data_IF_698351544382
#
_entry.id   IF_698351544382
#
_cell.length_a   1.000
_cell.length_b   1.000
_cell.length_c   1.000
_cell.angle_alpha   90.00
_cell.angle_beta   90.00
_cell.angle_gamma   90.00
#
_symmetry.space_group_name_H-M   'P 1'
#
loop_
_entity.id
_entity.type
_entity.pdbx_description
1 polymer ?
#
# COMPACT_ATOMS: atom_id res chain seq x y z
N UNK A 1 21.48 -5.76 -6.49
CA UNK A 1 20.13 -5.81 -5.82
C UNK A 1 19.33 -5.09 -6.73
N UNK A 2 19.97 -4.34 -7.68
CA UNK A 2 19.05 -3.12 -8.47
C UNK A 2 18.68 -4.09 -9.95
N UNK A 3 19.42 -5.51 -10.31
CA UNK A 3 19.45 -6.13 -11.44
C UNK A 3 17.89 -6.98 -11.14
N UNK A 4 17.38 -6.80 -10.23
CA UNK A 4 16.02 -7.98 -9.69
C UNK A 4 14.91 -7.11 -9.53
N UNK A 5 14.75 -6.15 -9.50
CA UNK A 5 13.39 -5.08 -8.65
C UNK A 5 12.31 -5.29 -9.83
N UNK A 6 12.64 -5.34 -10.86
CA UNK A 6 11.71 -5.47 -12.38
C UNK A 6 10.97 -6.68 -12.01
N UNK A 7 11.08 -7.72 -11.65
CA UNK A 7 10.85 -9.04 -11.56
C UNK A 7 9.65 -9.42 -10.37
N UNK A 8 9.32 -8.77 -9.38
CA UNK A 8 9.08 -8.90 -8.24
C UNK A 8 7.52 -8.28 -7.83
N UNK A 9 6.68 -8.86 -8.58
CA UNK A 9 5.30 -8.41 -8.35
C UNK A 9 4.50 -8.98 -6.69
N UNK A 10 4.48 -7.98 -6.46
CA UNK A 10 3.92 -8.20 -4.91
C UNK A 10 2.05 -8.89 -4.63
N UNK A 11 1.84 -9.97 -4.61
CA UNK A 11 0.55 -10.38 -4.60
C UNK A 11 -0.05 -10.90 -3.19
N UNK A 12 1.50 -11.28 -2.41
CA UNK A 12 0.54 -12.20 -0.76
C UNK A 12 1.80 -11.60 0.35
N UNK A 13 0.77 -11.07 0.96
CA UNK A 13 0.75 -10.04 2.10
C UNK A 13 1.41 -11.11 3.75
N UNK A 14 1.82 -12.44 3.33
CA UNK A 14 2.08 -13.55 4.23
C UNK A 14 3.75 -12.94 4.40
N UNK A 15 4.16 -12.86 5.71
CA UNK A 15 5.31 -13.08 6.28
C UNK A 15 5.91 -14.06 6.16
N UNK A 16 7.02 -14.98 5.06
CA UNK A 16 7.22 -15.99 4.94
C UNK A 16 8.81 -15.80 6.38
N UNK A 17 9.14 -16.78 6.59
CA UNK A 17 10.37 -16.88 6.99
C UNK A 17 11.20 -18.03 6.70
N UNK A 18 12.51 -17.85 6.43
CA UNK A 18 13.48 -18.66 5.82
C UNK A 18 14.75 -18.54 6.24
N UNK A 19 14.80 -20.02 6.42
CA UNK A 19 16.47 -19.45 7.67
C UNK A 19 16.25 -19.43 9.26
N UNK A 20 15.22 -18.77 9.60
CA UNK A 20 14.88 -18.09 11.02
C UNK A 20 14.72 -16.67 10.36
N UNK A 21 14.88 -16.21 9.56
CA UNK A 21 14.73 -14.64 9.50
C UNK A 21 13.55 -14.30 8.22
N UNK A 22 12.99 -13.14 8.31
CA UNK A 22 12.01 -12.30 7.64
C UNK A 22 12.37 -12.30 6.02
N UNK A 23 11.73 -12.82 5.14
CA UNK A 23 12.23 -12.33 4.07
C UNK A 23 11.84 -11.18 3.50
N UNK A 24 13.06 -10.75 2.79
CA UNK A 24 13.23 -9.37 2.48
C UNK A 24 11.79 -9.10 1.22
N UNK A 25 11.80 -10.04 0.68
CA UNK A 25 11.11 -9.90 -0.03
C UNK A 25 10.00 -11.16 -1.04
N UNK A 26 8.60 -11.61 -0.46
CA UNK A 26 8.18 -12.66 -1.06
C UNK A 26 7.13 -12.28 -2.85
N UNK A 27 7.11 -13.30 -3.66
CA UNK A 27 6.37 -12.72 -4.60
C UNK A 27 5.46 -14.37 -5.09
N UNK A 28 4.06 -14.37 -4.80
CA UNK A 28 3.08 -15.57 -5.53
C UNK A 28 2.87 -14.67 -6.53
N UNK A 29 2.56 -14.84 -7.98
CA UNK A 29 2.24 -14.07 -8.88
C UNK A 29 0.49 -14.50 -8.96
N UNK A 30 0.48 -15.83 -8.91
CA UNK A 30 -0.93 -16.55 -9.04
C UNK A 30 -1.22 -16.74 -10.68
N UNK A 31 -0.61 -15.96 -11.63
CA UNK A 31 -0.46 -15.14 -13.06
C UNK A 31 0.59 -15.97 -14.02
N UNK A 32 1.72 -16.27 -12.78
CA UNK A 32 2.97 -16.69 -13.54
C UNK A 32 3.34 -18.10 -13.16
N UNK A 33 3.72 -19.14 -13.56
CA UNK A 33 4.50 -20.28 -13.29
C UNK A 33 5.71 -20.41 -12.24
N UNK A 34 5.82 -19.20 -11.30
CA UNK A 34 7.33 -18.97 -10.47
C UNK A 34 6.71 -18.21 -8.81
N UNK A 35 7.14 -19.40 -7.78
CA UNK A 35 7.36 -18.25 -6.68
C UNK A 35 8.99 -17.88 -6.74
N UNK A 36 8.93 -16.43 -5.77
CA UNK A 36 10.09 -15.79 -5.57
C UNK A 36 10.68 -15.29 -4.16
N UNK A 37 11.66 -16.02 -3.28
CA UNK A 37 11.92 -15.43 -2.42
C UNK A 37 12.94 -15.17 -2.33
N UNK A 38 13.50 -13.53 -1.59
CA UNK A 38 14.60 -12.91 -1.58
C UNK A 38 14.80 -13.47 0.22
N UNK A 39 16.10 -13.15 0.76
CA UNK A 39 16.89 -13.35 1.77
C UNK A 39 18.42 -12.94 2.03
N UNK A 40 18.49 -12.14 3.26
CA UNK A 40 19.78 -12.14 3.37
C UNK A 40 20.98 -13.06 4.16
N UNK A 41 22.00 -12.78 3.92
CA UNK A 41 22.81 -13.38 4.75
C UNK A 41 22.73 -13.09 5.89
N UNK A 42 22.71 -14.22 7.53
CA UNK A 42 23.03 -13.36 8.57
C UNK A 42 23.51 -12.25 8.75
N UNK A 43 24.75 -11.96 8.53
CA UNK A 43 25.66 -10.79 8.45
C UNK A 43 25.73 -9.53 7.60
N UNK A 44 24.52 -10.08 6.70
CA UNK A 44 23.77 -8.67 5.53
C UNK A 44 24.28 -8.42 4.43
N UNK A 45 25.53 -9.19 4.07
CA UNK A 45 26.52 -8.87 3.05
C UNK A 45 25.79 -9.43 1.86
N UNK A 46 25.10 -10.46 1.97
CA UNK A 46 24.56 -11.14 0.42
C UNK A 46 23.36 -11.04 0.57
N UNK A 47 22.56 -10.95 -0.53
CA UNK A 47 21.11 -11.31 -0.83
C UNK A 47 21.07 -12.40 -1.51
N UNK A 48 20.54 -13.69 -1.37
CA UNK A 48 20.15 -14.78 -1.94
C UNK A 48 18.56 -14.69 -2.78
N UNK A 49 18.42 -15.30 -3.92
CA UNK A 49 17.09 -15.31 -4.43
C UNK A 49 16.61 -16.96 -4.97
N UNK A 50 15.85 -17.24 -3.84
CA UNK A 50 15.17 -18.68 -4.32
C UNK A 50 14.31 -18.66 -5.22
N UNK A 51 14.50 -18.95 -6.51
CA UNK A 51 13.11 -19.20 -7.43
C UNK A 51 12.75 -20.49 -7.55
N UNK A 52 11.30 -20.66 -7.24
CA UNK A 52 10.25 -22.12 -7.71
C UNK A 52 9.72 -21.76 -9.04
N UNK A 53 10.14 -22.29 -10.18
CA UNK A 53 9.75 -22.65 -11.09
C UNK A 53 8.51 -23.58 -11.72
N UNK A 54 7.07 -23.85 -11.94
CA UNK A 54 5.93 -24.46 -12.32
C UNK A 54 5.45 -24.54 -13.33
N UNK A 55 5.29 -25.78 -13.69
CA UNK A 55 5.08 -25.70 -15.14
C UNK A 55 3.67 -25.39 -15.36
N UNK A 56 2.36 -25.03 -14.15
CA UNK A 56 0.89 -24.98 -14.26
C UNK A 56 0.93 -24.37 -12.86
N UNK A 57 -0.32 -23.90 -12.76
CA UNK A 57 -0.56 -22.85 -11.24
C UNK A 57 -1.28 -24.02 -10.59
N UNK A 58 -1.26 -24.94 -10.62
CA UNK A 58 -2.19 -26.22 -9.81
C UNK A 58 -0.81 -27.19 -9.35
N UNK A 59 0.28 -26.94 -9.89
CA UNK A 59 1.31 -28.12 -9.80
C UNK A 59 1.62 -28.66 -7.80
N UNK A 60 2.04 -29.71 -7.86
CA UNK A 60 1.65 -30.31 -6.48
C UNK A 60 2.99 -29.40 -6.01
N UNK A 61 4.28 -29.68 -6.80
CA UNK A 61 5.78 -28.75 -5.99
C UNK A 61 4.80 -27.20 -5.43
N UNK A 62 3.74 -26.71 -5.87
CA UNK A 62 3.90 -25.19 -5.75
C UNK A 62 3.33 -25.09 -4.30
N UNK A 63 2.70 -25.93 -4.37
CA UNK A 63 1.91 -26.22 -3.18
C UNK A 63 2.83 -26.38 -1.95
N UNK A 64 3.93 -27.36 -2.02
CA UNK A 64 4.37 -27.79 -0.82
C UNK A 64 5.50 -26.53 -0.93
N UNK A 65 6.05 -25.96 -2.10
CA UNK A 65 7.15 -25.43 -1.72
C UNK A 65 7.19 -24.42 -0.38
N UNK A 66 6.76 -23.67 0.12
CA UNK A 66 6.61 -23.17 1.43
C UNK A 66 6.91 -23.94 2.42
N UNK A 67 6.53 -25.09 2.56
CA UNK A 67 6.92 -26.37 3.42
C UNK A 67 8.41 -26.11 3.16
N UNK A 68 9.26 -26.36 2.36
CA UNK A 68 10.60 -26.49 1.63
C UNK A 68 10.90 -25.28 2.18
N UNK A 69 10.69 -24.04 1.93
CA UNK A 69 11.52 -22.92 2.42
C UNK A 69 11.77 -22.61 3.62
N UNK A 70 10.45 -22.94 4.67
CA UNK A 70 10.37 -23.45 6.15
C UNK A 70 11.47 -24.26 6.73
N UNK A 71 12.30 -25.42 5.83
CA UNK A 71 12.73 -25.65 6.35
C UNK A 71 13.95 -25.69 6.43
N UNK A 72 14.89 -24.62 5.56
CA UNK A 72 16.03 -24.12 4.88
C UNK A 72 16.42 -23.53 6.80
N UNK A 73 18.10 -23.33 7.25
CA UNK A 73 18.42 -23.16 8.46
C UNK A 73 19.71 -22.75 7.78
N UNK A 74 20.72 -21.82 8.27
CA UNK A 74 21.71 -21.37 8.14
C UNK A 74 22.37 -21.53 9.25
N UNK A 75 23.88 -22.42 9.16
CA UNK A 75 24.47 -22.41 10.23
C UNK A 75 25.29 -21.25 10.16
N UNK A 76 26.25 -19.94 10.18
CA UNK A 76 26.71 -19.48 10.26
C UNK A 76 28.30 -19.96 10.29
N UNK A 77 29.03 -20.91 9.44
CA UNK A 77 30.35 -21.38 9.21
C UNK A 77 31.23 -19.71 9.16
N UNK A 78 31.47 -19.16 10.13
CA UNK A 78 32.56 -17.78 9.64
C UNK A 78 33.75 -18.33 10.26
N UNK A 79 34.76 -17.85 9.93
CA UNK A 79 36.57 -18.01 9.53
C UNK A 79 36.62 -17.05 10.22
N UNK A 80 36.23 -15.70 11.32
CA UNK A 80 36.53 -14.99 12.24
C UNK A 80 36.17 -13.83 12.26
N UNK A 81 36.29 -13.11 13.77
CA UNK A 81 35.81 -12.57 14.68
C UNK A 81 35.31 -11.33 14.77
N UNK A 82 34.82 -11.02 13.43
CA UNK A 82 34.26 -9.19 12.96
C UNK A 82 33.09 -8.51 12.70
N UNK A 83 32.59 -9.39 13.16
CA UNK A 83 31.26 -8.68 13.03
C UNK A 83 29.74 -8.31 14.66
N UNK A 84 30.68 -7.26 14.85
CA UNK A 84 29.82 -6.21 15.91
C UNK A 84 30.06 -5.29 15.90
N UNK A 85 29.90 -3.89 14.98
CA UNK A 85 29.63 -2.52 15.06
C UNK A 85 29.16 -1.97 13.95
N UNK A 86 28.19 -1.85 13.31
CA UNK A 86 27.51 -1.00 12.42
C UNK A 86 25.91 -0.85 12.65
N UNK A 87 25.89 -0.91 13.71
CA UNK A 87 24.16 -0.44 14.30
C UNK A 87 23.65 1.05 14.91
N UNK A 88 23.69 1.61 14.68
CA UNK A 88 22.62 2.79 15.83
C UNK A 88 22.72 4.25 14.82
N UNK A 89 23.10 4.68 13.82
CA UNK A 89 23.11 6.34 13.93
C UNK A 89 22.92 6.82 12.84
N UNK A 90 23.29 6.04 11.19
CA UNK A 90 22.28 6.50 10.19
C UNK A 90 21.69 5.76 9.20
N UNK A 91 20.90 5.22 9.84
CA UNK A 91 20.00 4.24 9.08
C UNK A 91 18.83 4.36 8.59
N UNK A 92 18.08 5.39 8.99
CA UNK A 92 16.48 5.85 8.80
C UNK A 92 16.02 6.98 7.79
N UNK A 93 17.05 7.46 6.91
CA UNK A 93 17.08 8.32 6.36
C UNK A 93 17.05 7.46 4.68
N UNK A 94 16.70 6.29 4.31
CA UNK A 94 16.85 5.65 3.06
C UNK A 94 16.15 4.29 2.86
N UNK A 95 15.41 4.05 3.61
CA UNK A 95 14.43 2.79 3.69
C UNK A 95 13.58 2.23 2.80
N UNK A 96 12.71 3.76 2.20
CA UNK A 96 11.70 3.16 1.09
C UNK A 96 12.54 3.48 -0.24
N UNK A 97 11.98 2.11 -0.98
CA UNK A 97 12.81 2.89 -2.52
C UNK A 97 11.46 3.09 -3.21
N UNK A 98 11.92 4.47 -3.87
CA UNK A 98 10.35 5.06 -4.84
C UNK A 98 10.54 4.45 -6.32
N UNK A 99 11.76 3.53 -6.43
CA UNK A 99 12.17 3.51 -8.11
C UNK A 99 10.80 2.41 -8.87
N UNK A 100 9.99 1.83 -8.34
CA UNK A 100 8.89 0.79 -9.08
C UNK A 100 7.94 2.25 -8.71
N UNK A 101 7.36 3.00 -7.83
CA UNK A 101 6.26 3.94 -8.43
C UNK A 101 6.66 4.94 -9.56
N UNK A 102 7.91 5.44 -9.77
CA UNK A 102 8.25 6.10 -10.64
C UNK A 102 8.10 5.75 -11.84
N UNK A 103 8.68 4.06 -12.28
CA UNK A 103 8.66 3.40 -13.33
C UNK A 103 6.97 3.18 -13.90
N UNK A 104 6.60 2.90 -12.89
CA UNK A 104 4.78 3.25 -13.08
C UNK A 104 4.16 4.01 -13.63
N UNK A 105 5.06 5.08 -12.76
CA UNK A 105 4.24 6.34 -13.42
C UNK A 105 4.79 7.36 -14.60
N UNK A 106 5.97 6.85 -14.90
CA UNK A 106 6.73 7.01 -16.22
C UNK A 106 5.73 6.29 -17.69
N UNK A 107 5.54 4.98 -16.98
CA UNK A 107 4.75 4.54 -17.99
C UNK A 107 3.36 4.63 -17.73
N UNK A 108 2.84 5.87 -17.55
CA UNK A 108 1.13 5.84 -17.41
C UNK A 108 0.76 5.06 -16.81
N UNK A 109 1.18 3.98 -15.76
CA UNK A 109 0.24 2.84 -15.44
C UNK A 109 -0.28 3.43 -14.11
N UNK A 110 -1.15 4.30 -14.08
CA UNK A 110 -2.13 4.57 -12.49
C UNK A 110 -2.39 4.07 -11.85
N UNK A 111 -3.00 3.13 -12.11
CA UNK A 111 -3.55 1.97 -11.39
C UNK A 111 -2.22 1.30 -10.60
N UNK A 112 -1.50 0.55 -11.41
CA UNK A 112 -0.46 0.34 -10.39
C UNK A 112 0.58 1.13 -9.58
N UNK A 113 0.60 1.92 -10.19
CA UNK A 113 1.43 3.21 -9.28
C UNK A 113 0.52 3.80 -7.85
N UNK A 114 -0.85 3.69 -8.22
CA UNK A 114 -1.86 3.88 -6.66
C UNK A 114 -1.93 2.39 -5.78
N UNK A 115 -1.54 1.95 -6.44
CA UNK A 115 -1.38 0.35 -5.61
C UNK A 115 -0.07 0.73 -5.01
N UNK A 116 1.31 0.60 -5.76
CA UNK A 116 2.38 0.71 -4.80
C UNK A 116 2.11 1.67 -3.99
N UNK A 117 1.92 2.80 -4.42
CA UNK A 117 1.98 4.15 -3.07
C UNK A 117 1.28 3.66 -2.24
N UNK A 118 -0.04 3.09 -2.22
CA UNK A 118 -0.55 2.60 -0.71
C UNK A 118 0.52 1.31 0.05
N UNK A 119 0.81 0.57 -0.72
CA UNK A 119 2.60 -0.43 -0.35
C UNK A 119 3.12 0.64 -0.01
N UNK A 120 3.54 1.61 -0.12
CA UNK A 120 4.78 2.46 0.20
C UNK A 120 3.93 3.00 1.69
N UNK A 121 3.11 3.25 1.76
CA UNK A 121 2.21 3.69 3.34
C UNK A 121 2.44 2.43 3.72
N UNK A 122 2.37 1.18 3.80
CA UNK A 122 2.29 0.09 4.31
C UNK A 122 3.60 -0.90 5.06
N UNK A 123 4.76 -0.16 4.28
CA UNK A 123 5.97 -0.19 4.41
C UNK A 123 6.62 0.70 5.60
N UNK A 124 6.12 2.04 5.48
CA UNK A 124 6.30 3.05 6.07
C UNK A 124 5.87 2.39 7.96
N UNK A 125 4.66 1.72 7.77
CA UNK A 125 4.00 1.75 8.98
C UNK A 125 4.71 0.74 9.33
N UNK A 126 4.76 -0.66 8.96
CA UNK A 126 5.89 -1.46 8.99
C UNK A 126 7.13 -1.25 10.30
N UNK A 127 7.85 -0.02 9.26
CA UNK A 127 8.87 0.59 10.01
C UNK A 127 9.03 1.33 11.46
N UNK A 128 7.98 1.65 11.69
CA UNK A 128 7.63 2.20 12.80
C UNK A 128 7.14 1.42 13.98
N UNK A 129 7.42 -0.42 13.81
CA UNK A 129 7.21 -1.43 14.84
C UNK A 129 5.92 -1.44 15.12
N UNK A 130 4.63 -0.96 14.17
CA UNK A 130 3.24 -1.42 14.53
C UNK A 130 3.06 -3.03 13.79
N UNK A 131 2.08 -3.34 14.30
CA UNK A 131 1.53 -4.80 13.90
C UNK A 131 0.36 -4.66 12.50
N UNK A 132 0.16 -5.29 11.75
CA UNK A 132 -0.97 -5.09 10.60
C UNK A 132 -2.30 -4.05 11.27
N UNK A 133 -2.19 -2.62 11.45
CA UNK A 133 -3.25 -2.30 12.06
C UNK A 133 -3.15 -1.61 11.07
N UNK A 134 -4.17 -1.88 9.92
CA UNK A 134 -4.78 -1.00 8.59
C UNK A 134 -4.44 -0.21 8.57
N UNK A 135 -3.65 -0.15 7.48
CA UNK A 135 -3.24 1.17 7.08
C UNK A 135 -3.92 2.86 7.26
N UNK A 136 -5.03 2.28 7.58
CA UNK A 136 -6.50 2.90 7.11
C UNK A 136 -7.22 3.17 8.36
N UNK A 137 -7.06 2.46 9.18
CA UNK A 137 -8.30 2.48 10.22
C UNK A 137 -7.93 3.64 11.57
N UNK A 138 -6.68 4.39 11.39
CA UNK A 138 -6.26 5.59 12.43
C UNK A 138 -5.52 6.45 11.83
N UNK A 139 -6.39 7.37 11.79
CA UNK A 139 -5.68 9.42 11.27
C UNK A 139 -4.25 9.57 12.57
N UNK A 140 -4.31 8.73 13.77
CA UNK A 140 -2.77 8.66 14.30
C UNK A 140 -1.76 8.43 13.64
N UNK A 141 -2.05 7.55 12.60
CA UNK A 141 -1.07 6.85 11.69
C UNK A 141 0.17 7.33 10.61
N UNK A 142 -1.18 9.27 10.28
CA UNK A 142 -0.96 9.59 9.18
C UNK A 142 0.56 10.13 9.99
N UNK A 143 0.49 10.81 11.71
CA UNK A 143 1.27 11.61 12.47
C UNK A 143 2.78 10.88 11.76
N UNK A 144 2.82 9.74 12.31
CA UNK A 144 4.37 8.94 12.15
C UNK A 144 5.09 9.13 10.90
N UNK A 145 4.55 8.97 10.11
CA UNK A 145 4.58 9.01 8.91
C UNK A 145 6.02 10.64 8.13
N UNK A 146 7.01 9.97 7.83
CA UNK A 146 8.00 11.27 7.73
C UNK A 146 7.35 12.10 6.50
N UNK A 147 7.72 13.37 6.69
CA UNK A 147 7.00 14.35 5.66
C UNK A 147 8.28 14.08 4.33
N UNK A 148 9.42 13.64 4.12
CA UNK A 148 9.94 13.31 2.96
C UNK A 148 9.34 12.21 2.74
N UNK A 149 8.58 11.51 2.82
CA UNK A 149 7.58 10.33 1.55
C UNK A 149 6.65 10.90 1.25
N UNK A 150 5.95 11.85 1.99
CA UNK A 150 4.69 12.87 1.40
C UNK A 150 5.21 13.44 0.20
N UNK A 151 6.60 14.10 0.38
CA UNK A 151 6.81 14.83 -0.40
C UNK A 151 7.46 14.01 -1.71
N UNK A 152 8.43 13.18 -1.63
CA UNK A 152 8.89 12.34 -2.61
C UNK A 152 7.51 11.54 -3.54
N UNK A 153 6.73 11.18 -3.17
CA UNK A 153 5.32 10.65 -3.74
C UNK A 153 4.71 12.01 -4.06
N UNK A 154 4.17 12.43 -3.54
CA UNK A 154 4.21 14.07 -4.73
C UNK A 154 4.75 14.59 -5.39
N UNK A 155 5.62 14.66 -5.63
CA UNK A 155 6.44 15.35 -6.56
C UNK A 155 6.41 14.29 -7.89
N UNK A 156 6.46 12.46 -7.32
CA UNK A 156 6.71 11.92 -8.95
C UNK A 156 5.30 11.84 -9.49
N UNK A 157 3.89 11.90 -8.22
CA UNK A 157 2.83 11.75 -8.87
C UNK A 157 2.33 13.47 -9.83
N UNK A 158 3.15 14.47 -9.39
CA UNK A 158 2.72 15.53 -9.79
C UNK A 158 3.63 15.95 -11.26
N UNK A 159 4.94 15.24 -11.44
CA UNK A 159 5.81 15.60 -12.32
C UNK A 159 4.99 14.35 -13.64
N UNK A 160 4.64 13.47 -13.34
CA UNK A 160 4.21 12.35 -14.36
C UNK A 160 2.83 12.60 -14.69
N UNK A 161 2.51 13.64 -13.69
CA UNK A 161 0.52 13.72 -14.50
C UNK A 161 0.08 15.42 -14.81
N UNK A 162 1.15 16.43 -14.69
CA UNK A 162 1.69 17.61 -15.03
C UNK A 162 0.73 18.09 -14.07
N UNK A 163 0.66 17.89 -12.88
CA UNK A 163 0.46 18.49 -11.80
C UNK A 163 -1.42 18.08 -11.28
N UNK A 164 -2.19 17.29 -12.19
CA UNK A 164 -3.27 16.74 -12.22
C UNK A 164 -3.50 16.14 -11.41
N UNK A 165 -2.41 15.15 -10.60
CA UNK A 165 -2.36 13.79 -9.54
C UNK A 165 -1.75 14.13 -8.61
N UNK A 166 -1.73 13.92 -7.32
CA UNK A 166 -0.35 13.90 -6.12
C UNK A 166 -1.75 14.59 -5.23
N UNK A 167 -0.64 14.92 -4.16
CA UNK A 167 -1.35 15.48 -2.65
C UNK A 167 -1.12 16.99 -2.75
N UNK A 168 -0.36 17.44 -3.69
CA UNK A 168 -0.28 18.93 -4.10
C UNK A 168 -1.90 19.93 -4.76
N UNK A 169 -2.28 18.64 -5.40
CA UNK A 169 -3.64 18.89 -6.58
C UNK A 169 -4.82 18.19 -5.11
N UNK A 170 -5.14 17.34 -4.58
CA UNK A 170 -5.97 17.05 -3.61
C UNK A 170 -5.71 18.32 -2.45
N UNK A 171 -5.05 19.01 -2.16
CA UNK A 171 -4.71 19.97 -1.19
C UNK A 171 -4.81 21.20 -1.47
N UNK A 172 -5.30 21.49 -2.64
CA UNK A 172 -6.08 22.86 -3.98
C UNK A 172 -7.61 22.94 -3.82
N UNK A 173 -7.80 21.23 -3.75
CA UNK A 173 -9.29 21.17 -3.96
C UNK A 173 -10.03 21.08 -2.88
N UNK A 174 -9.11 20.54 -1.62
CA UNK A 174 -9.38 21.02 -0.07
C UNK A 174 -9.50 22.44 0.14
N UNK A 175 -8.81 22.98 -0.23
CA UNK A 175 -8.79 24.49 0.12
C UNK A 175 -9.86 25.01 -0.63
N UNK A 176 -10.07 24.83 -1.72
CA UNK A 176 -11.05 25.50 -2.33
C UNK A 176 -12.54 24.66 -1.51
N UNK A 177 -13.02 23.72 -1.12
CA UNK A 177 -13.79 23.00 -0.73
C UNK A 177 -14.57 24.10 1.46
N UNK A 178 -13.36 24.03 1.56
CA UNK A 178 -13.12 25.06 2.52
C UNK A 178 -13.68 26.30 2.84
N UNK A 179 -13.99 27.00 1.74
CA UNK A 179 -14.46 28.31 1.44
C UNK A 179 -16.42 27.93 1.11
N UNK A 180 -16.48 26.39 0.65
CA UNK A 180 -18.24 26.16 0.28
C UNK A 180 -19.20 25.72 1.63
N UNK A 181 -18.52 25.78 2.70
CA UNK A 181 -19.44 24.66 4.05
C UNK A 181 -18.29 24.96 5.21
N UNK A 182 -18.88 25.48 6.37
CA UNK A 182 -18.56 24.98 7.91
C UNK A 182 -18.72 23.81 8.13
N UNK A 183 -19.50 23.07 7.54
CA UNK A 183 -19.92 22.01 8.20
C UNK A 183 -18.80 20.45 7.51
N UNK A 184 -17.99 20.23 8.62
CA UNK A 184 -16.82 19.02 8.40
C UNK A 184 -17.32 17.84 7.66
N UNK A 185 -18.56 17.29 7.44
CA UNK A 185 -18.60 16.42 7.09
C UNK A 185 -19.62 16.93 5.39
N UNK A 186 -20.11 17.81 5.09
CA UNK A 186 -20.26 18.71 4.05
C UNK A 186 -18.83 18.63 3.41
N UNK A 187 -17.88 19.09 4.11
CA UNK A 187 -16.50 19.36 3.59
C UNK A 187 -15.72 18.13 3.08
N UNK A 188 -15.70 16.93 3.74
CA UNK A 188 -15.21 15.71 3.21
C UNK A 188 -15.92 15.40 2.00
N UNK A 189 -17.38 15.58 2.06
CA UNK A 189 -18.31 15.07 1.01
C UNK A 189 -17.72 15.71 -0.54
N UNK A 190 -17.62 16.70 -0.39
CA UNK A 190 -17.80 18.14 -1.51
C UNK A 190 -16.37 17.73 -1.61
N UNK A 191 -15.19 17.10 -1.01
CA UNK A 191 -13.97 17.12 -1.67
C UNK A 191 -14.02 15.82 -2.34
N UNK A 192 -14.56 14.74 -1.75
CA UNK A 192 -14.70 13.39 -2.51
C UNK A 192 -15.50 13.28 -3.96
N UNK A 193 -16.31 13.87 -3.60
CA UNK A 193 -16.61 14.40 -5.04
C UNK A 193 -16.01 15.37 -5.92
N UNK A 194 -15.67 16.44 -5.70
CA UNK A 194 -14.33 16.90 -6.73
C UNK A 194 -13.15 16.24 -7.50
N UNK A 195 -12.36 14.98 -5.99
CA UNK A 195 -11.56 14.26 -6.76
C UNK A 195 -12.02 12.87 -7.55
N UNK A 196 -13.42 12.95 -7.53
CA UNK A 196 -13.74 11.44 -7.75
C UNK A 196 -13.76 10.26 -7.35
N UNK A 197 -13.71 10.67 -5.92
CA UNK A 197 -13.77 9.66 -4.92
C UNK A 197 -15.27 8.64 -4.49
N UNK A 198 -16.18 9.97 -5.17
CA UNK A 198 -17.80 9.86 -4.23
C UNK A 198 -18.87 10.07 -5.53
N UNK A 199 -19.67 8.70 -5.48
CA UNK A 199 -20.72 8.66 -6.68
C UNK A 199 -21.93 9.79 -5.97
N UNK A 200 -22.93 10.11 -6.93
CA UNK A 200 -24.30 10.79 -6.87
C UNK A 200 -25.24 9.61 -6.20
N UNK A 201 -24.95 8.55 -6.70
CA UNK A 201 -25.96 6.95 -6.15
C UNK A 201 -25.24 6.33 -5.29
N UNK A 202 -25.78 5.64 -4.13
CA UNK A 202 -25.07 4.45 -3.60
C UNK A 202 -24.73 3.18 -4.11
N UNK A 203 -23.91 2.89 -3.55
CA UNK A 203 -23.43 1.30 -4.06
C UNK A 203 -24.87 0.68 -3.92
N UNK A 204 -25.21 -0.40 -5.37
CA UNK A 204 -26.53 -1.12 -4.90
C UNK A 204 -25.87 -2.61 -4.26
N UNK A 205 -27.45 -2.72 -4.01
CA UNK A 205 -26.91 -4.16 -2.97
C UNK A 205 -26.21 -5.68 -3.93
N UNK A 206 -26.27 -5.23 -4.86
CA UNK A 206 -25.97 -6.44 -6.30
C UNK A 206 -24.26 -5.77 -6.16
N UNK A 207 -23.61 -5.78 -5.04
CA UNK A 207 -22.24 -5.27 -5.14
C UNK A 207 -21.43 -6.76 -5.28
N UNK A 208 -20.22 -6.44 -6.19
CA UNK A 208 -19.01 -7.98 -5.91
C UNK A 208 -18.41 -7.92 -4.66
N UNK A 209 -18.77 -6.90 -3.38
CA UNK A 209 -18.03 -7.43 -2.19
C UNK A 209 -18.64 -7.89 -1.57
N UNK A 210 -19.81 -6.99 -0.81
CA UNK A 210 -20.99 -7.38 0.36
C UNK A 210 -22.41 -6.69 0.13
N UNK A 211 -23.43 -7.45 0.38
CA UNK A 211 -24.64 -6.73 0.38
C UNK A 211 -24.78 -5.68 1.91
N UNK A 212 -23.37 -5.67 2.77
CA UNK A 212 -22.82 -4.77 3.56
C UNK A 212 -22.52 -3.53 3.24
N UNK A 213 -22.17 -3.36 2.29
CA UNK A 213 -21.33 -2.47 1.76
C UNK A 213 -22.10 -1.43 0.94
N UNK A 214 -23.83 -2.18 0.85
CA UNK A 214 -24.75 -1.17 -0.32
C UNK A 214 -25.03 -0.11 0.99
N UNK A 215 -25.40 1.31 -0.25
CA UNK A 215 -25.46 2.65 0.72
C UNK A 215 -24.63 3.47 0.95
N UNK A 216 -23.34 2.88 1.36
CA UNK A 216 -22.14 3.60 0.83
C UNK A 216 -22.13 4.58 -1.02
N UNK A 217 -21.59 6.02 -0.53
CA UNK A 217 -21.48 6.47 -1.81
C UNK A 217 -19.92 6.55 -2.29
N UNK A 218 -19.34 6.49 -1.11
CA UNK A 218 -17.73 6.73 -1.33
C UNK A 218 -17.20 4.96 -2.65
N UNK A 219 -16.80 5.36 -3.57
CA UNK A 219 -16.32 5.09 -4.78
C UNK A 219 -15.46 3.17 -4.44
N UNK A 220 -14.78 2.26 -4.43
CA UNK A 220 -14.18 0.91 -4.87
C UNK A 220 -13.32 1.06 -5.80
N UNK A 221 -11.95 0.61 -5.57
CA UNK A 221 -10.67 0.88 -6.20
C UNK A 221 -10.91 0.25 -7.49
N UNK A 222 -11.79 -0.73 -7.51
CA UNK A 222 -12.61 -1.40 -9.05
C UNK A 222 -13.22 0.10 -9.76
N UNK A 223 -14.14 1.05 -9.10
CA UNK A 223 -14.78 2.30 -10.06
C UNK A 223 -14.08 3.00 -10.15
N UNK A 224 -12.55 3.80 -9.95
CA UNK A 224 -11.83 4.28 -10.69
C UNK A 224 -11.44 4.62 -11.63
N UNK A 225 -11.60 5.57 -12.80
CA UNK A 225 -10.98 5.77 -13.74
C UNK A 225 -9.39 6.01 -13.72
N UNK A 226 -9.05 5.11 -13.86
CA UNK A 226 -7.29 4.93 -13.83
C UNK A 226 -6.96 5.54 -15.67
N UNK A 227 -6.99 6.79 -15.85
CA UNK A 227 -6.42 6.84 -17.06
C UNK A 227 -5.95 8.73 -16.68
N UNK A 228 -5.46 9.42 -17.94
CA UNK A 228 -4.78 10.31 -17.64
C UNK A 228 -6.02 12.17 -17.43
N UNK A 229 -7.05 11.26 -17.74
CA UNK A 229 -8.16 12.23 -18.25
C UNK A 229 -9.19 12.27 -16.54
N UNK A 230 -8.14 11.29 -15.90
CA UNK A 230 -9.24 11.33 -14.38
C UNK A 230 -9.28 12.50 -13.64
N UNK A 231 -10.68 12.62 -13.01
CA UNK A 231 -10.35 14.07 -12.32
C UNK A 231 -9.39 14.53 -11.42
N UNK A 232 -9.12 16.05 -11.26
CA UNK A 232 -8.11 16.44 -11.19
C UNK A 232 -8.03 16.00 -9.48
N UNK A 233 -6.91 15.48 -8.45
CA UNK A 233 -6.46 14.75 -7.46
C UNK A 233 -6.97 13.72 -7.42
N UNK A 234 -7.48 13.03 -7.84
CA UNK A 234 -8.20 11.34 -7.74
C UNK A 234 -7.19 10.43 -7.11
N UNK A 235 -5.58 10.80 -8.19
CA UNK A 235 -4.46 9.86 -7.38
C UNK A 235 -3.76 10.87 -6.70
N UNK A 236 -2.69 10.15 -5.37
CA UNK A 236 -3.30 8.69 -4.65
C UNK A 236 -4.71 8.90 -3.99
N UNK A 237 -5.30 7.46 -4.72
CA UNK A 237 -6.53 7.11 -3.79
C UNK A 237 -6.34 6.66 -2.07
N UNK A 238 -7.47 7.32 -1.69
CA UNK A 238 -7.11 7.57 -0.14
C UNK A 238 -7.98 6.45 0.59
N UNK A 239 -8.50 5.57 -0.23
CA UNK A 239 -9.45 4.47 0.00
C UNK A 239 -9.32 3.38 0.40
N UNK A 240 -9.42 2.09 0.67
CA UNK A 240 -9.01 0.39 0.71
C UNK A 240 -9.40 -0.25 -0.59
N UNK A 241 -8.18 -1.13 -0.68
CA UNK A 241 -8.57 -2.39 -1.75
C UNK A 241 -9.81 -3.04 -1.24
N UNK A 242 -10.65 -3.01 -2.40
CA UNK A 242 -11.25 -4.32 -2.78
C UNK A 242 -11.47 -5.69 -1.76
N UNK A 243 -10.27 -6.16 -2.48
CA UNK A 243 -9.77 -7.49 -1.48
C UNK A 243 -9.52 -7.29 -0.66
N UNK A 244 -9.11 -6.50 0.01
CA UNK A 244 -8.37 -6.55 1.31
C UNK A 244 -9.81 -6.44 2.57
N UNK A 245 -11.15 -5.71 1.74
CA UNK A 245 -12.29 -5.76 2.57
C UNK A 245 -13.08 -7.23 2.22
N UNK A 246 -12.99 -7.94 1.37
CA UNK A 246 -13.45 -8.85 1.17
C UNK A 246 -12.95 -10.22 2.12
N UNK A 247 -11.41 -9.61 1.85
CA UNK A 247 -10.79 -10.92 3.26
C UNK A 247 -10.80 -10.50 4.26
N UNK A 248 -11.51 -9.22 4.93
CA UNK A 248 -11.85 -9.26 6.19
C UNK A 248 -13.36 -9.69 6.49
N UNK A 249 -14.01 -9.82 5.43
CA UNK A 249 -15.58 -10.63 5.82
C UNK A 249 -15.30 -11.71 5.66
N UNK A 250 -14.51 -12.45 5.00
CA UNK A 250 -14.26 -13.59 4.76
C UNK A 250 -13.35 -14.61 6.19
N UNK A 251 -12.94 -13.71 7.20
CA UNK A 251 -12.24 -14.15 7.97
C UNK A 251 -13.24 -14.85 9.39
N UNK A 252 -12.80 -16.02 9.33
CA UNK A 252 -13.63 -17.02 10.22
C UNK A 252 -13.47 -16.29 11.50
N UNK A 253 -14.49 -16.66 12.43
CA UNK A 253 -14.83 -16.18 13.73
C UNK A 253 -14.36 -14.34 14.17
N UNK A 254 -14.75 -13.96 12.84
CA UNK A 254 -14.88 -12.60 13.64
C UNK A 254 -16.44 -11.55 13.68
N UNK A 255 -16.00 -11.09 15.02
CA UNK A 255 -16.87 -10.48 15.83
C UNK A 255 -17.80 -9.46 14.94
N UNK A 256 -16.51 -9.03 14.65
CA UNK A 256 -17.04 -7.15 13.96
C UNK A 256 -16.84 -7.19 12.29
N UNK A 257 -15.97 -8.37 11.53
CA UNK A 257 -15.41 -7.42 10.26
C UNK A 257 -16.64 -7.00 9.41
N UNK A 258 -17.64 -6.98 9.77
CA UNK A 258 -18.58 -6.33 9.06
C UNK A 258 -18.83 -4.44 9.15
N UNK A 259 -18.68 -4.69 10.44
CA UNK A 259 -18.70 -3.07 10.84
C UNK A 259 -17.21 -2.60 10.64
N UNK A 260 -16.73 -3.20 10.80
CA UNK A 260 -15.50 -2.95 10.38
C UNK A 260 -15.09 -2.54 8.95
N UNK A 261 -15.40 -2.79 7.99
CA UNK A 261 -15.54 -2.96 6.81
C UNK A 261 -16.43 -2.08 6.11
N UNK A 262 -17.51 -1.57 6.90
CA UNK A 262 -18.47 -0.40 6.38
C UNK A 262 -17.63 0.88 6.98
N UNK A 263 -17.02 0.76 8.35
CA UNK A 263 -15.86 1.76 8.44
C UNK A 263 -14.84 1.81 7.07
N UNK A 264 -14.18 0.83 6.62
CA UNK A 264 -13.32 1.75 6.31
C UNK A 264 -13.98 1.71 4.78
N UNK A 265 -15.18 1.45 4.26
CA UNK A 265 -15.91 1.86 3.15
C UNK A 265 -16.03 3.08 2.84
N UNK A 266 -16.44 3.59 4.15
CA UNK A 266 -17.78 4.44 4.36
C UNK A 266 -16.93 5.44 5.05
N UNK A 267 -17.39 5.24 6.73
CA UNK A 267 -17.27 6.04 7.96
C UNK A 267 -15.50 6.80 8.26
N UNK A 268 -14.89 5.91 7.38
CA UNK A 268 -13.28 6.43 7.75
C UNK A 268 -12.87 7.96 6.91
N UNK A 269 -13.98 7.97 6.12
CA UNK A 269 -13.38 9.25 5.41
C UNK A 269 -13.40 10.33 5.68
N UNK A 270 -14.07 10.63 7.08
CA UNK A 270 -14.80 11.85 7.56
C UNK A 270 -13.18 12.02 8.65
N UNK A 271 -12.81 11.42 9.19
CA UNK A 271 -11.57 11.00 9.98
C UNK A 271 -10.26 11.11 9.07
N UNK A 272 -9.97 10.25 8.35
CA UNK A 272 -8.80 10.25 7.46
C UNK A 272 -8.67 11.48 6.62
N UNK A 273 -10.09 11.71 5.76
CA UNK A 273 -9.54 12.83 5.00
C UNK A 273 -8.88 14.46 6.24
N UNK A 274 -9.73 14.74 6.87
CA UNK A 274 -9.06 16.00 7.16
C UNK A 274 -7.97 15.79 8.41
N UNK A 275 -7.10 14.76 8.48
CA UNK A 275 -6.24 14.24 9.48
C UNK A 275 -5.20 14.26 8.37
N UNK A 276 -5.39 13.82 7.13
CA UNK A 276 -3.96 13.92 5.94
C UNK A 276 -3.98 14.92 5.43
N UNK A 277 -4.97 15.88 5.00
CA UNK A 277 -4.89 17.54 5.49
C UNK A 277 -4.54 18.33 6.23
N UNK A 278 -3.97 18.05 7.38
CA UNK A 278 -3.76 18.70 8.59
C UNK A 278 -2.13 17.91 8.55
N UNK A 279 -1.76 17.01 8.12
CA UNK A 279 -0.34 16.34 7.95
C UNK A 279 0.60 16.84 7.19
N UNK A 280 -0.51 16.88 5.51
CA UNK A 280 0.28 17.50 4.72
C UNK A 280 0.44 18.92 4.63
N UNK A 281 -0.20 20.01 5.38
CA UNK A 281 0.00 21.02 5.71
C UNK A 281 1.53 21.58 6.81
N UNK A 282 1.31 20.44 7.89
CA UNK A 282 2.77 19.97 8.53
C UNK A 282 4.15 20.07 7.69
N UNK A 283 3.29 19.18 6.76
CA UNK A 283 5.01 18.67 5.67
C UNK A 283 5.66 19.76 4.91
N UNK A 284 4.54 21.34 4.72
CA UNK A 284 4.65 22.17 3.48
C UNK A 284 4.29 21.68 1.95
N UNK A 285 3.64 20.76 1.98
CA UNK A 285 3.31 20.14 0.51
C UNK A 285 2.54 21.35 0.23
N UNK A 286 2.87 21.88 -1.21
CA UNK A 286 2.81 22.65 -1.37
C UNK A 286 1.45 22.51 -2.36
#
# INVERSE_FOLDING_TARGET
MTSWKGELSRNDDRFLTVAGQKAIAYTSTGLYDSDNVLFSSADGRYVFRLKGAYLKNNDAIRQVFQEIVKTFTFDAICASQQCFAIASTSLNKWRINYSRLKSLLAAGDWRGADVETRAIFQRLQQLQGQGADLLYGSKTLLNRFPCEDFRSIDTLWSQASKGRFGYSAQKRIWQQTASRTKNPKARVEQFGQAVGWRRSQPLPEKNPIAMELSGTKWRLDAELNFTAAAPIGQFPWGGTSSNLMSDILNQPGCGSCTTDVIYLADDRYYDYVPALFTKLNQCSIR
#
